data_IF_848848414084
#
_entry.id   IF_848848414084
#
_cell.length_a   1.000
_cell.length_b   1.000
_cell.length_c   1.000
_cell.angle_alpha   90.00
_cell.angle_beta   90.00
_cell.angle_gamma   90.00
#
_symmetry.space_group_name_H-M   'P 1'
#
loop_
_entity.id
_entity.type
_entity.pdbx_description
1 polymer ?
2 non-polymer ?
3 water ?
#
# COMPACT_ATOMS: atom_id res chain seq x y z
N UNK A 13 -14.27 30.59 -5.55
CA UNK A 13 -14.04 29.31 -6.24
C UNK A 13 -14.86 28.21 -5.55
N UNK A 14 -15.27 28.43 -4.29
CA UNK A 14 -15.67 27.32 -3.41
C UNK A 14 -17.05 26.71 -3.81
N UNK A 15 -17.10 25.40 -3.93
CA UNK A 15 -18.28 24.66 -4.34
C UNK A 15 -18.59 23.51 -3.36
N UNK A 16 -19.88 23.26 -3.14
CA UNK A 16 -20.36 22.24 -2.28
C UNK A 16 -21.30 21.32 -3.04
N UNK A 17 -21.11 20.00 -2.84
CA UNK A 17 -21.92 18.98 -3.50
C UNK A 17 -22.20 17.82 -2.55
N UNK A 18 -23.15 16.95 -2.88
CA UNK A 18 -23.44 15.75 -2.09
C UNK A 18 -22.81 14.57 -2.82
N UNK A 19 -22.05 13.75 -2.10
CA UNK A 19 -21.21 12.71 -2.75
C UNK A 19 -21.91 11.63 -3.60
N UNK A 20 -23.20 11.38 -3.40
CA UNK A 20 -23.92 10.44 -4.29
C UNK A 20 -23.73 10.80 -5.78
N UNK A 24 -20.03 11.50 -8.87
CA UNK A 24 -18.97 10.49 -8.57
C UNK A 24 -17.55 10.92 -9.01
N UNK A 25 -17.45 11.53 -10.20
CA UNK A 25 -16.20 12.15 -10.62
C UNK A 25 -15.74 13.24 -9.62
N UNK A 26 -16.70 14.01 -9.12
CA UNK A 26 -16.39 15.15 -8.26
C UNK A 26 -15.84 14.66 -6.91
N UNK A 27 -16.44 13.57 -6.37
CA UNK A 27 -15.99 13.01 -5.12
C UNK A 27 -14.58 12.46 -5.27
N UNK A 28 -14.31 11.76 -6.42
CA UNK A 28 -12.98 11.24 -6.61
C UNK A 28 -11.93 12.35 -6.71
N UNK A 29 -12.27 13.43 -7.39
CA UNK A 29 -11.34 14.55 -7.46
C UNK A 29 -11.12 15.13 -6.05
N UNK A 30 -12.20 15.21 -5.26
CA UNK A 30 -12.05 15.82 -3.93
C UNK A 30 -11.09 14.96 -3.06
N UNK A 31 -11.32 13.67 -3.05
CA UNK A 31 -10.50 12.76 -2.23
C UNK A 31 -9.06 12.79 -2.66
N UNK A 32 -8.83 13.01 -3.95
CA UNK A 32 -7.49 13.16 -4.49
C UNK A 32 -6.66 14.35 -4.10
N UNK A 33 -7.34 15.31 -3.46
CA UNK A 33 -6.74 16.49 -2.89
C UNK A 33 -5.89 16.23 -1.63
N UNK A 34 -6.10 15.04 -1.06
CA UNK A 34 -5.30 14.51 0.06
C UNK A 34 -4.06 13.76 -0.55
N UNK A 35 -2.89 14.41 -0.48
CA UNK A 35 -1.61 13.87 -0.88
C UNK A 35 -1.23 12.60 -0.04
N UNK A 36 -0.58 11.66 -0.71
CA UNK A 36 -0.12 10.45 -0.10
C UNK A 36 1.21 10.02 -0.66
N UNK A 37 1.89 9.15 0.12
CA UNK A 37 2.92 8.28 -0.45
C UNK A 37 2.27 7.19 -1.24
N UNK A 38 3.12 6.28 -1.69
CA UNK A 38 2.72 5.18 -2.51
C UNK A 38 3.35 3.89 -1.96
N UNK A 39 2.53 2.87 -1.71
CA UNK A 39 3.02 1.61 -1.19
C UNK A 39 2.72 0.48 -2.09
N UNK A 40 3.45 -0.61 -1.88
CA UNK A 40 3.01 -1.92 -2.43
C UNK A 40 2.93 -2.88 -1.30
N UNK A 41 1.77 -3.53 -1.16
CA UNK A 41 1.53 -4.51 -0.05
C UNK A 41 1.63 -5.85 -0.67
N UNK A 42 2.48 -6.73 -0.09
CA UNK A 42 2.72 -8.03 -0.65
C UNK A 42 2.29 -9.14 0.33
N UNK A 43 2.06 -10.34 -0.23
CA UNK A 43 1.72 -11.54 0.58
C UNK A 43 1.93 -12.77 -0.21
N UNK A 44 1.99 -13.93 0.44
CA UNK A 44 2.18 -15.20 -0.27
C UNK A 44 0.77 -15.72 -0.61
N UNK A 45 0.43 -15.70 -1.89
CA UNK A 45 -0.85 -16.23 -2.36
C UNK A 45 -0.89 -17.73 -2.52
N UNK A 46 -2.11 -18.29 -2.71
CA UNK A 46 -2.31 -19.73 -2.96
C UNK A 46 -1.43 -20.27 -4.08
N UNK A 47 -1.18 -19.48 -5.11
CA UNK A 47 -0.34 -20.00 -6.16
C UNK A 47 0.87 -19.14 -6.54
N UNK A 48 1.34 -18.34 -5.61
CA UNK A 48 2.56 -17.64 -5.83
C UNK A 48 2.47 -16.28 -5.17
N UNK A 49 3.55 -15.51 -5.27
CA UNK A 49 3.54 -14.19 -4.60
C UNK A 49 2.45 -13.27 -5.18
N UNK A 50 1.94 -12.39 -4.34
CA UNK A 50 0.98 -11.36 -4.75
C UNK A 50 1.39 -10.01 -4.25
N UNK A 51 1.13 -8.97 -5.04
CA UNK A 51 1.26 -7.60 -4.57
C UNK A 51 0.16 -6.69 -5.09
N UNK A 52 0.02 -5.55 -4.44
CA UNK A 52 -1.07 -4.58 -4.81
C UNK A 52 -0.56 -3.17 -4.41
N UNK A 53 -0.57 -2.27 -5.37
CA UNK A 53 -0.27 -0.89 -5.12
C UNK A 53 -1.49 -0.27 -4.34
N UNK A 54 -1.09 0.41 -3.30
CA UNK A 54 -1.99 0.96 -2.26
C UNK A 54 -1.53 2.36 -1.87
N UNK A 55 -2.47 3.34 -1.75
CA UNK A 55 -2.17 4.54 -1.02
C UNK A 55 -3.06 4.85 0.19
N UNK A 56 -3.98 3.97 0.53
CA UNK A 56 -4.85 4.05 1.66
C UNK A 56 -4.15 3.50 2.95
N UNK A 57 -2.84 3.61 3.00
CA UNK A 57 -2.05 3.19 4.16
C UNK A 57 -2.07 4.34 5.19
N UNK A 58 -2.02 3.98 6.49
CA UNK A 58 -1.76 4.93 7.57
C UNK A 58 -1.01 4.24 8.71
N UNK A 59 -0.10 5.01 9.28
CA UNK A 59 0.44 4.69 10.58
C UNK A 59 -0.71 4.85 11.64
N UNK A 60 -0.84 3.90 12.56
CA UNK A 60 -1.96 3.90 13.52
C UNK A 60 -1.51 4.03 14.98
N UNK A 61 -0.58 3.18 15.38
CA UNK A 61 -0.18 3.09 16.80
C UNK A 61 1.33 2.92 16.89
N UNK A 62 1.95 3.52 17.90
CA UNK A 62 3.38 3.24 18.15
C UNK A 62 3.57 2.13 19.13
N UNK A 63 2.80 2.17 20.23
CA UNK A 63 2.85 1.05 21.16
C UNK A 63 1.45 0.49 21.42
N UNK A 64 1.13 -0.72 20.91
CA UNK A 64 1.93 -1.61 20.04
C UNK A 64 2.08 -0.95 18.70
N UNK A 65 3.12 -1.35 17.89
CA UNK A 65 3.32 -0.80 16.57
C UNK A 65 2.30 -1.39 15.62
N UNK A 66 1.36 -0.53 15.16
CA UNK A 66 0.25 -0.91 14.27
C UNK A 66 0.12 0.02 13.07
N UNK A 67 -0.24 -0.53 11.91
CA UNK A 67 -0.47 0.22 10.68
C UNK A 67 -1.77 -0.30 10.10
N UNK A 68 -2.39 0.50 9.22
CA UNK A 68 -3.57 0.03 8.47
C UNK A 68 -3.45 0.32 7.02
N UNK A 69 -4.18 -0.48 6.23
CA UNK A 69 -4.38 -0.16 4.81
C UNK A 69 -5.70 -0.80 4.34
N UNK A 70 -6.22 -0.40 3.18
CA UNK A 70 -7.55 -0.78 2.78
C UNK A 70 -7.52 -1.44 1.39
N UNK A 71 -7.70 -2.79 1.32
CA UNK A 71 -7.86 -3.41 0.01
C UNK A 71 -9.25 -3.25 -0.51
N UNK A 72 -9.34 -3.00 -1.81
CA UNK A 72 -10.71 -2.87 -2.45
C UNK A 72 -11.38 -4.29 -2.45
N UNK A 73 -12.64 -4.32 -2.11
CA UNK A 73 -13.43 -5.59 -2.19
C UNK A 73 -13.87 -5.97 -3.61
N UNK A 74 -13.57 -5.11 -4.56
CA UNK A 74 -13.74 -5.41 -5.96
C UNK A 74 -12.49 -5.95 -6.64
N UNK A 75 -11.41 -6.23 -5.90
CA UNK A 75 -10.20 -6.85 -6.48
C UNK A 75 -10.19 -8.37 -6.31
N UNK A 76 -9.68 -9.06 -7.30
CA UNK A 76 -9.55 -10.49 -7.25
C UNK A 76 -8.61 -10.89 -6.14
N UNK A 77 -7.71 -10.00 -5.70
CA UNK A 77 -6.71 -10.36 -4.64
C UNK A 77 -7.21 -10.06 -3.25
N UNK A 78 -8.39 -9.44 -3.12
CA UNK A 78 -8.90 -9.14 -1.78
C UNK A 78 -8.94 -10.34 -0.78
N UNK A 79 -9.48 -11.49 -1.20
CA UNK A 79 -9.56 -12.68 -0.35
C UNK A 79 -8.17 -13.11 0.21
N UNK A 80 -7.15 -13.14 -0.64
CA UNK A 80 -5.82 -13.54 -0.25
C UNK A 80 -5.21 -12.61 0.82
N UNK A 81 -5.36 -11.31 0.61
CA UNK A 81 -4.89 -10.34 1.57
C UNK A 81 -5.74 -10.42 2.87
N UNK A 82 -7.04 -10.55 2.72
CA UNK A 82 -7.93 -10.66 3.88
C UNK A 82 -7.68 -11.96 4.68
N UNK A 83 -7.35 -13.05 4.03
CA UNK A 83 -7.10 -14.31 4.74
C UNK A 83 -5.64 -14.48 5.15
N UNK A 84 -4.76 -13.59 4.71
CA UNK A 84 -3.35 -13.74 5.04
C UNK A 84 -3.02 -13.58 6.55
N UNK A 85 -2.06 -14.35 7.04
CA UNK A 85 -1.49 -14.12 8.38
C UNK A 85 -0.39 -13.08 8.43
N UNK A 86 0.28 -12.88 7.29
CA UNK A 86 1.41 -11.98 7.17
C UNK A 86 1.40 -11.25 5.81
N UNK A 87 1.80 -10.00 5.85
CA UNK A 87 1.88 -9.17 4.68
C UNK A 87 2.82 -8.02 4.99
N UNK A 88 3.42 -7.48 3.96
CA UNK A 88 4.40 -6.45 4.14
C UNK A 88 4.12 -5.22 3.29
N UNK A 89 4.30 -4.06 3.91
CA UNK A 89 4.03 -2.77 3.27
C UNK A 89 5.32 -2.11 2.85
N UNK A 90 5.45 -1.90 1.54
CA UNK A 90 6.64 -1.28 0.96
C UNK A 90 6.36 0.15 0.60
N UNK A 91 7.07 1.08 1.24
CA UNK A 91 6.94 2.54 0.94
C UNK A 91 7.98 2.91 -0.12
N UNK A 92 7.49 3.43 -1.27
CA UNK A 92 8.28 3.65 -2.44
C UNK A 92 8.98 4.98 -2.45
N UNK A 93 10.23 4.98 -2.92
CA UNK A 93 11.01 6.21 -3.17
C UNK A 93 10.63 6.83 -4.48
N UNK A 94 10.97 8.08 -4.68
CA UNK A 94 10.58 8.80 -5.92
C UNK A 94 11.11 8.19 -7.21
N UNK A 95 12.16 7.38 -7.11
CA UNK A 95 12.72 6.71 -8.26
C UNK A 95 12.05 5.33 -8.54
N UNK A 96 10.92 5.00 -7.92
CA UNK A 96 10.32 3.62 -8.03
C UNK A 96 8.93 3.55 -8.65
N UNK A 97 8.68 4.48 -9.56
CA UNK A 97 7.42 4.51 -10.29
C UNK A 97 7.13 3.19 -10.97
N UNK A 98 8.15 2.58 -11.60
CA UNK A 98 8.01 1.30 -12.29
C UNK A 98 7.52 0.21 -11.36
N UNK A 99 8.07 0.17 -10.14
CA UNK A 99 7.60 -0.76 -9.09
C UNK A 99 6.16 -0.48 -8.70
N UNK A 100 5.78 0.77 -8.46
CA UNK A 100 4.35 1.14 -8.37
C UNK A 100 3.43 0.55 -9.48
N UNK A 101 3.87 0.72 -10.70
CA UNK A 101 3.06 0.35 -11.85
C UNK A 101 3.00 -1.19 -12.08
N UNK A 102 4.01 -1.94 -11.61
CA UNK A 102 3.94 -3.42 -11.65
C UNK A 102 2.73 -3.99 -10.91
N UNK A 103 2.33 -3.28 -9.86
CA UNK A 103 1.31 -3.77 -8.91
C UNK A 103 -0.02 -3.01 -8.92
N UNK A 104 -0.19 -2.19 -9.97
CA UNK A 104 -1.50 -1.62 -10.31
C UNK A 104 -2.18 -2.50 -11.39
N UNK A 105 -3.45 -2.19 -11.64
CA UNK A 105 -4.40 -2.84 -12.56
C UNK A 105 -3.74 -3.64 -13.62
N UNK A 106 -2.98 -2.98 -14.49
CA UNK A 106 -2.51 -3.75 -15.70
C UNK A 106 -1.15 -4.37 -15.55
N UNK A 107 -0.64 -4.44 -14.33
CA UNK A 107 0.82 -4.46 -14.17
C UNK A 107 1.46 -5.82 -14.23
N UNK A 108 2.76 -5.87 -14.41
CA UNK A 108 3.51 -7.19 -14.50
C UNK A 108 3.52 -8.03 -13.20
N UNK A 109 3.11 -7.46 -12.06
CA UNK A 109 3.29 -8.07 -10.78
C UNK A 109 4.79 -8.46 -10.57
N UNK A 110 5.02 -9.68 -10.10
CA UNK A 110 6.34 -10.19 -9.81
C UNK A 110 7.00 -10.79 -11.05
N UNK A 111 6.37 -10.79 -12.23
CA UNK A 111 7.01 -11.43 -13.44
C UNK A 111 8.35 -10.73 -13.76
N UNK A 112 9.49 -11.44 -13.73
CA UNK A 112 10.80 -10.81 -13.98
C UNK A 112 11.55 -10.26 -12.75
N UNK A 113 10.92 -10.30 -11.58
CA UNK A 113 11.49 -9.78 -10.34
C UNK A 113 12.11 -10.95 -9.57
N UNK A 114 13.25 -10.74 -8.90
CA UNK A 114 13.78 -11.82 -8.05
C UNK A 114 12.87 -12.17 -6.81
N UNK A 115 12.77 -13.48 -6.55
CA UNK A 115 12.05 -14.00 -5.35
C UNK A 115 12.87 -13.84 -4.11
N UNK A 116 12.62 -12.83 -3.30
CA UNK A 116 13.20 -12.85 -1.96
C UNK A 116 12.09 -12.96 -0.93
N UNK A 117 12.28 -13.77 0.13
CA UNK A 117 11.24 -13.92 1.15
C UNK A 117 11.74 -13.55 2.57
N UNK A 118 10.83 -13.00 3.35
CA UNK A 118 11.04 -12.78 4.83
C UNK A 118 11.07 -14.10 5.55
N UNK A 119 11.48 -14.06 6.82
CA UNK A 119 11.43 -15.27 7.59
C UNK A 119 10.03 -15.86 7.68
N UNK A 120 9.00 -15.06 7.57
CA UNK A 120 7.63 -15.50 7.71
C UNK A 120 7.08 -15.84 6.34
N UNK A 121 7.94 -15.88 5.31
CA UNK A 121 7.50 -16.27 3.99
C UNK A 121 6.84 -15.26 3.05
N UNK A 122 6.96 -13.99 3.37
CA UNK A 122 6.29 -12.94 2.59
C UNK A 122 7.28 -12.52 1.51
N UNK A 123 6.80 -12.34 0.28
CA UNK A 123 7.68 -11.94 -0.82
C UNK A 123 7.95 -10.46 -0.73
N UNK A 124 9.23 -10.06 -0.79
CA UNK A 124 9.56 -8.68 -0.70
C UNK A 124 10.36 -8.11 -1.83
N UNK A 125 10.37 -6.79 -1.83
CA UNK A 125 10.97 -6.02 -2.86
C UNK A 125 12.07 -5.29 -2.15
N UNK A 126 13.34 -5.82 -2.25
CA UNK A 126 14.41 -5.00 -1.64
C UNK A 126 14.61 -3.64 -2.33
N UNK A 127 15.19 -2.72 -1.56
CA UNK A 127 15.60 -1.43 -2.11
C UNK A 127 14.53 -0.34 -1.97
N UNK A 128 13.44 -0.63 -1.29
CA UNK A 128 12.34 0.44 -1.07
C UNK A 128 12.71 1.37 0.11
N UNK A 129 12.09 2.52 0.20
CA UNK A 129 12.39 3.47 1.27
C UNK A 129 12.12 2.92 2.68
N UNK A 130 11.06 2.15 2.82
CA UNK A 130 10.71 1.49 4.08
C UNK A 130 9.88 0.25 3.80
N UNK A 131 10.09 -0.82 4.57
CA UNK A 131 9.27 -1.98 4.52
C UNK A 131 8.85 -2.38 5.88
N UNK A 132 7.56 -2.41 6.15
CA UNK A 132 6.96 -2.87 7.39
C UNK A 132 6.42 -4.30 7.21
N UNK A 133 7.03 -5.29 7.89
CA UNK A 133 6.55 -6.67 7.86
C UNK A 133 5.59 -6.83 8.99
N UNK A 134 4.36 -7.26 8.66
CA UNK A 134 3.25 -7.17 9.57
C UNK A 134 2.62 -8.53 9.77
N UNK A 135 2.15 -8.72 10.99
CA UNK A 135 1.26 -9.87 11.31
C UNK A 135 -0.18 -9.34 11.32
N UNK A 136 -1.13 -10.11 10.79
CA UNK A 136 -2.56 -9.74 10.79
C UNK A 136 -3.01 -9.51 12.21
N UNK A 137 -3.70 -8.43 12.46
CA UNK A 137 -4.07 -8.11 13.82
C UNK A 137 -5.59 -7.98 13.98
N UNK A 138 -6.24 -7.26 13.05
CA UNK A 138 -7.67 -7.05 13.01
C UNK A 138 -8.09 -6.74 11.59
N UNK A 139 -9.37 -6.95 11.29
CA UNK A 139 -9.93 -6.59 10.00
C UNK A 139 -11.39 -6.15 10.15
N UNK A 140 -11.83 -5.13 9.41
CA UNK A 140 -13.23 -4.65 9.52
C UNK A 140 -13.72 -4.29 8.11
N UNK A 141 -14.99 -4.54 7.80
CA UNK A 141 -15.56 -4.10 6.52
C UNK A 141 -15.85 -2.61 6.58
N UNK A 142 -15.56 -1.96 5.45
CA UNK A 142 -15.84 -0.55 5.27
C UNK A 142 -16.31 -0.19 3.83
N UNK A 143 -17.52 -0.58 3.49
CA UNK A 143 -18.19 -0.24 2.19
C UNK A 143 -17.55 -1.05 1.12
N UNK A 144 -16.99 -0.36 0.12
CA UNK A 144 -16.43 -1.09 -1.02
C UNK A 144 -15.02 -1.53 -0.77
N UNK A 145 -14.46 -1.21 0.47
CA UNK A 145 -13.11 -1.61 0.86
C UNK A 145 -13.22 -2.33 2.23
N UNK A 146 -12.17 -3.06 2.61
CA UNK A 146 -11.98 -3.56 4.00
C UNK A 146 -10.88 -2.70 4.61
N UNK A 147 -10.78 -2.72 5.94
CA UNK A 147 -9.68 -2.02 6.67
C UNK A 147 -8.95 -3.14 7.37
N UNK A 148 -7.69 -3.35 6.99
CA UNK A 148 -6.79 -4.37 7.60
C UNK A 148 -5.79 -3.64 8.51
N UNK A 149 -5.76 -4.03 9.78
CA UNK A 149 -4.81 -3.49 10.75
C UNK A 149 -3.77 -4.57 11.07
N UNK A 150 -2.51 -4.20 10.97
CA UNK A 150 -1.43 -5.18 11.19
C UNK A 150 -0.46 -4.73 12.25
N UNK A 151 0.11 -5.68 12.98
CA UNK A 151 1.15 -5.39 13.94
C UNK A 151 2.48 -5.58 13.26
N UNK A 152 3.31 -4.56 13.37
CA UNK A 152 4.58 -4.45 12.75
C UNK A 152 5.53 -5.32 13.53
N UNK A 153 6.09 -6.34 12.89
CA UNK A 153 7.07 -7.26 13.52
C UNK A 153 8.52 -6.91 13.21
N UNK A 154 8.74 -6.23 12.11
CA UNK A 154 10.04 -5.88 11.63
C UNK A 154 9.99 -4.66 10.71
N UNK A 155 11.03 -3.81 10.76
CA UNK A 155 11.11 -2.66 9.91
C UNK A 155 12.45 -2.61 9.15
N UNK A 156 12.43 -2.35 7.83
CA UNK A 156 13.62 -2.17 7.05
C UNK A 156 13.60 -0.79 6.37
N UNK A 157 14.67 0.00 6.49
CA UNK A 157 14.77 1.30 5.82
C UNK A 157 16.03 1.29 4.98
N UNK A 158 15.93 1.96 3.84
CA UNK A 158 17.05 2.09 2.90
C UNK A 158 17.09 3.49 2.35
N UNK A 159 18.30 4.04 2.28
CA UNK A 159 18.43 5.35 1.60
C UNK A 159 17.82 6.48 2.41
N UNK A 160 17.78 7.66 1.83
CA UNK A 160 17.24 8.81 2.55
C UNK A 160 15.73 8.71 2.72
N UNK A 161 15.25 9.33 3.77
CA UNK A 161 13.84 9.23 4.11
C UNK A 161 12.96 10.31 3.44
N UNK A 162 13.62 11.26 2.76
CA UNK A 162 12.96 12.49 2.33
C UNK A 162 12.85 12.62 0.81
N UNK A 163 12.84 11.49 0.14
CA UNK A 163 12.52 11.46 -1.32
C UNK A 163 11.44 10.43 -1.62
N UNK A 164 10.28 10.60 -0.99
CA UNK A 164 9.16 9.73 -1.26
C UNK A 164 8.59 9.99 -2.71
N UNK A 165 8.05 8.93 -3.32
CA UNK A 165 7.12 9.03 -4.43
C UNK A 165 5.85 9.54 -3.87
N UNK A 166 5.33 10.64 -4.41
CA UNK A 166 4.09 11.28 -3.88
C UNK A 166 3.00 11.17 -4.97
N UNK A 167 1.78 10.96 -4.52
CA UNK A 167 0.63 10.90 -5.42
C UNK A 167 -0.30 11.94 -4.91
N UNK A 168 -0.59 12.95 -5.73
CA UNK A 168 -1.59 13.95 -5.33
C UNK A 168 -2.32 14.52 -6.53
N UNK A 169 -3.59 14.87 -6.33
CA UNK A 169 -4.38 15.42 -7.46
C UNK A 169 -4.26 14.58 -8.73
N UNK A 170 -4.29 13.27 -8.54
CA UNK A 170 -4.11 12.28 -9.62
C UNK A 170 -2.80 12.15 -10.38
N UNK A 171 -1.73 12.75 -9.88
CA UNK A 171 -0.48 12.81 -10.58
C UNK A 171 0.61 12.31 -9.64
N UNK A 172 1.62 11.69 -10.24
CA UNK A 172 2.79 11.27 -9.46
C UNK A 172 3.77 12.44 -9.43
N UNK A 173 4.57 12.51 -8.37
CA UNK A 173 5.50 13.63 -8.21
C UNK A 173 6.42 13.46 -7.02
N UNK A 174 7.06 14.55 -6.65
CA UNK A 174 8.07 14.54 -5.57
C UNK A 174 7.66 15.48 -4.46
N UNK A 175 8.29 15.32 -3.29
CA UNK A 175 8.17 16.28 -2.17
C UNK A 175 9.27 17.33 -2.23
N UNK A 176 8.94 18.60 -2.12
CA UNK A 176 9.95 19.69 -2.14
C UNK A 176 9.83 20.38 -0.77
N UNK A 177 10.81 20.16 0.13
CA UNK A 177 10.66 20.62 1.52
C UNK A 177 10.96 22.08 1.76
X LIG B 1 -6.33 -0.39 -4.58
X LIG B 1 -6.80 -0.69 -3.32
X LIG B 1 -7.49 -1.72 -3.13
X LIG B 1 -6.44 0.06 -2.22
X LIG B 1 -5.64 1.16 -2.29
X LIG B 1 -5.37 1.83 -1.28
X LIG B 1 -5.12 1.61 -3.60
X LIG B 1 -4.31 2.68 -3.80
X LIG B 1 -3.75 3.03 -5.00
X LIG B 1 -2.90 4.10 -5.17
X LIG B 1 -2.40 4.46 -6.44
X LIG B 1 -1.50 5.62 -6.63
X LIG B 1 -2.77 3.64 -7.61
X LIG B 1 -2.25 4.02 -8.96
X LIG B 1 -3.61 2.54 -7.44
X LIG B 1 -4.15 2.21 -6.20
X LIG B 1 -4.99 1.09 -5.97
X LIG B 1 -5.49 0.71 -4.74
X LIG B 1 -5.41 0.19 -7.06
X LIG B 1 -4.75 -1.25 -7.01
X LIG B 1 -3.36 -1.06 -7.24
X LIG B 1 -5.68 -2.01 -8.04
X LIG B 1 -5.61 -3.43 -7.83
X LIG B 1 -5.60 -1.39 -9.49
X LIG B 1 -4.40 -0.64 -9.72
X LIG B 1 -6.69 -0.31 -9.89
X LIG B 1 -7.59 -0.79 -10.89
X LIG B 1 -8.80 -1.80 -10.53
X LIG B 1 -9.43 -1.11 -9.32
X LIG B 1 -9.73 -1.78 -11.73
X LIG B 1 -8.17 -3.17 -10.32
#
# INVERSE_FOLDING_TARGET
SRLPPATRDRLADEITFHPATAEARLLREALGRFATGVTVVTTAGPQGPLGMTVNSFSSVSLEPPLVLWCPARTSARHAAFAEAGAWSVHVLGSEQLETCLRFTRGGRQFEGLDTVLTPEGVPVIPGVAARFDCAAHAAHEAGDHSVLIGRVLRVTVAGPGDHPLVFAAGRFGQFEPDAGLEHHHHHH
FMN N1 C2 O2 N3 C4 O4 C4A N5 C5A C6 C7 C7M C8 C8M C9 C9A N10 C10 C1' C2' O2' C3' O3' C4' O4' C5' O5' P O1P O2P O3P
#
